data_IF_678851447711
#
_entry.id   IF_678851447711
#
_cell.length_a   1.000
_cell.length_b   1.000
_cell.length_c   1.000
_cell.angle_alpha   90.00
_cell.angle_beta   90.00
_cell.angle_gamma   90.00
#
_symmetry.space_group_name_H-M   'P 1'
#
loop_
_entity.id
_entity.type
_entity.pdbx_description
1 polymer ?
#
# COMPACT_ATOMS: atom_id res chain seq x y z
N UNK A 1 9.55 -5.44 7.19
CA UNK A 1 9.77 -5.12 6.11
C UNK A 1 9.11 -3.61 5.41
N UNK A 2 9.91 -2.61 4.92
CA UNK A 2 9.27 -1.25 4.61
C UNK A 2 9.83 -1.50 3.48
N UNK A 3 7.75 -1.11 2.55
CA UNK A 3 8.18 -0.92 1.43
C UNK A 3 8.35 0.54 1.22
N UNK A 4 9.30 0.93 0.02
CA UNK A 4 9.17 1.87 -0.44
C UNK A 4 9.80 2.38 -2.03
N UNK A 5 9.89 3.14 -2.35
CA UNK A 5 10.32 3.78 -4.06
C UNK A 5 8.77 3.23 -4.93
N UNK A 6 8.34 4.58 -5.79
CA UNK A 6 7.60 4.20 -6.37
C UNK A 6 5.93 4.08 -6.11
N UNK A 7 5.59 4.33 -4.83
CA UNK A 7 4.38 4.59 -3.73
C UNK A 7 3.66 6.23 -4.17
N UNK A 8 2.94 6.57 -4.51
CA UNK A 8 2.28 7.58 -5.10
C UNK A 8 0.56 8.01 -4.28
N UNK A 9 0.12 6.95 -3.74
CA UNK A 9 -1.10 7.66 -3.22
C UNK A 9 -1.46 6.33 -1.94
N UNK A 10 -2.21 6.74 -1.02
CA UNK A 10 -2.40 5.78 0.20
C UNK A 10 -2.69 4.45 -0.16
N UNK A 11 -3.54 4.30 -1.63
CA UNK A 11 -4.19 2.90 -1.93
C UNK A 11 -2.83 2.01 -1.91
N UNK A 12 -1.78 2.88 -2.61
CA UNK A 12 -0.87 1.95 -2.81
C UNK A 12 0.27 1.58 -1.57
N UNK A 13 0.06 2.04 -0.25
CA UNK A 13 0.33 2.12 0.89
C UNK A 13 -0.42 0.95 1.12
N UNK A 14 -1.75 1.14 1.31
CA UNK A 14 -2.40 -0.56 1.55
C UNK A 14 -2.23 -1.78 1.13
N UNK A 15 -2.00 -1.78 0.17
CA UNK A 15 -1.42 -2.68 -1.29
C UNK A 15 -0.11 -3.16 -0.50
N UNK A 16 0.66 -2.11 -0.20
CA UNK A 16 2.14 -2.74 0.15
C UNK A 16 2.24 -3.48 1.56
N UNK A 17 1.13 -3.38 2.31
CA UNK A 17 1.02 -3.80 3.76
C UNK A 17 0.48 -5.41 3.69
N UNK A 18 -0.55 -4.53 2.71
CA UNK A 18 -1.50 -6.30 2.63
C UNK A 18 -0.53 -7.24 1.71
N UNK A 19 0.65 -6.66 1.12
CA UNK A 19 1.31 -7.71 0.30
C UNK A 19 2.70 -8.20 1.35
N UNK A 20 2.62 -7.13 2.63
CA UNK A 20 3.25 -8.15 3.70
C UNK A 20 4.37 -7.10 4.14
N UNK A 21 4.19 -6.02 3.71
CA UNK A 21 5.58 -4.83 4.38
C UNK A 21 4.76 -4.35 5.56
N UNK A 22 4.84 -4.05 6.46
CA UNK A 22 5.25 -3.30 7.95
C UNK A 22 4.84 -1.52 7.74
N UNK A 23 5.41 -0.96 6.81
CA UNK A 23 5.24 0.25 6.29
C UNK A 23 5.18 1.19 5.19
N UNK A 24 5.23 1.72 4.57
CA UNK A 24 5.14 2.12 3.07
C UNK A 24 5.78 3.90 3.17
N UNK A 25 6.90 3.96 2.66
CA UNK A 25 7.92 4.57 2.30
C UNK A 25 7.23 6.00 1.30
N UNK A 26 7.51 7.66 1.75
CA UNK A 26 6.95 8.24 0.15
C UNK A 26 8.13 9.74 0.09
N UNK A 27 8.99 9.79 -1.06
CA UNK A 27 10.24 10.76 -0.40
C UNK A 27 9.64 11.73 -1.88
N UNK A 28 9.51 11.41 -2.66
CA UNK A 28 9.49 12.37 -4.18
C UNK A 28 7.85 13.31 -4.56
N UNK A 29 6.63 12.53 -3.91
CA UNK A 29 5.44 13.41 -3.89
C UNK A 29 5.34 14.25 -2.70
N UNK A 30 6.08 14.12 -1.73
CA UNK A 30 6.17 14.66 -0.65
C UNK A 30 7.25 15.88 -1.02
N UNK A 31 8.00 16.04 -1.13
CA UNK A 31 9.14 16.61 -1.60
C UNK A 31 8.70 17.74 -2.75
N UNK A 32 7.86 17.31 -3.98
CA UNK A 32 6.93 18.07 -4.83
C UNK A 32 5.99 19.47 -4.01
N UNK A 33 5.38 18.51 -3.14
CA UNK A 33 4.61 19.59 -2.56
C UNK A 33 5.19 20.31 -1.25
N UNK A 34 6.02 19.98 -0.98
CA UNK A 34 6.87 20.78 0.25
C UNK A 34 7.23 21.72 -0.44
N UNK A 35 8.09 21.52 -2.06
CA UNK A 35 8.35 23.38 -2.72
C UNK A 35 7.31 23.82 -3.02
N UNK A 36 5.67 23.59 -2.95
CA UNK A 36 4.81 24.56 -3.15
C UNK A 36 4.47 25.38 -1.58
N UNK A 37 4.97 24.76 -0.91
CA UNK A 37 4.73 25.28 0.87
C UNK A 37 4.12 24.54 1.56
N UNK A 38 4.12 24.50 2.90
CA UNK A 38 3.81 24.06 3.88
C UNK A 38 2.27 23.61 3.95
N UNK A 39 1.29 24.16 3.47
CA UNK A 39 -0.19 24.19 3.52
C UNK A 39 -0.68 23.13 2.65
N UNK A 40 0.43 23.32 1.50
CA UNK A 40 -0.26 22.26 0.23
C UNK A 40 0.65 20.64 0.66
N UNK A 41 1.69 20.66 1.33
CA UNK A 41 2.26 19.46 2.12
C UNK A 41 0.96 18.91 2.55
N UNK A 42 0.54 20.10 3.63
CA UNK A 42 0.04 19.20 4.92
C UNK A 42 -1.63 18.59 4.00
N UNK A 43 -2.03 19.54 3.19
CA UNK A 43 -3.25 19.20 2.58
C UNK A 43 -2.76 17.59 1.62
N UNK A 44 -2.00 17.91 1.05
CA UNK A 44 -1.13 16.45 0.16
C UNK A 44 -1.23 14.90 1.70
N UNK A 45 -0.64 15.33 2.68
CA UNK A 45 -0.55 14.56 3.32
C UNK A 45 -1.84 13.98 4.13
N UNK A 46 -2.55 14.77 4.25
CA UNK A 46 -4.19 14.84 4.85
C UNK A 46 -5.04 14.04 3.97
N UNK A 47 -4.99 14.04 2.61
CA UNK A 47 -5.49 13.50 1.43
C UNK A 47 -4.66 11.83 1.53
N UNK A 48 -3.42 11.61 1.46
CA UNK A 48 -3.25 9.86 1.48
C UNK A 48 -3.92 9.70 2.95
N UNK A 49 -3.89 10.40 3.66
CA UNK A 49 -4.46 9.59 4.92
C UNK A 49 -5.57 8.86 5.01
N UNK A 50 -6.34 10.26 4.53
CA UNK A 50 -7.62 9.67 3.96
C UNK A 50 -7.72 8.78 3.12
N UNK A 51 -7.12 8.53 2.01
CA UNK A 51 -7.19 7.13 1.14
C UNK A 51 -6.63 6.05 1.71
N UNK A 52 -6.25 5.98 2.59
CA UNK A 52 -5.50 4.54 3.56
C UNK A 52 -6.99 4.36 4.01
N UNK A 53 -7.53 5.29 4.87
CA UNK A 53 -8.73 5.29 5.59
C UNK A 53 -9.73 4.87 4.94
N UNK A 54 -9.75 5.22 3.44
CA UNK A 54 -10.99 4.89 2.83
C UNK A 54 -10.69 3.56 2.16
N UNK A 55 -9.20 2.87 1.56
CA UNK A 55 -9.04 2.04 1.37
C UNK A 55 -8.67 0.79 2.20
N UNK A 56 -8.45 0.68 3.58
CA UNK A 56 -9.04 0.00 4.72
C UNK A 56 -10.68 -0.20 4.82
N UNK A 57 -11.70 0.48 4.92
CA UNK A 57 -12.70 0.68 5.11
C UNK A 57 -13.46 -0.27 3.81
N UNK A 58 -12.95 -0.21 2.68
CA UNK A 58 -13.05 -1.11 1.60
C UNK A 58 -13.40 -2.27 1.61
N UNK A 59 -11.67 -2.73 2.01
CA UNK A 59 -11.44 -4.06 2.48
C UNK A 59 -11.85 -4.54 3.80
N UNK A 60 -12.94 -3.59 4.94
CA UNK A 60 -13.20 -4.51 6.04
C UNK A 60 -12.11 -4.70 6.73
N UNK A 61 -10.57 -4.20 7.21
CA UNK A 61 -10.05 -3.70 8.07
C UNK A 61 -10.14 -2.47 8.99
N UNK A 62 -10.05 -2.52 10.21
CA UNK A 62 -10.58 -1.86 11.49
C UNK A 62 -8.70 -1.32 12.08
N UNK A 63 -7.88 -2.03 11.31
CA UNK A 63 -6.30 -1.68 11.91
C UNK A 63 -5.43 -2.14 10.60
N UNK A 64 -4.24 -1.66 10.82
CA UNK A 64 -3.22 -2.16 10.02
C UNK A 64 -2.29 -3.38 10.20
N UNK A 65 -2.79 -4.36 11.30
CA UNK A 65 -1.93 -5.62 11.51
C UNK A 65 -3.41 -6.27 10.42
N UNK A 66 -4.64 -6.13 10.50
CA UNK A 66 -6.03 -6.54 9.68
C UNK A 66 -5.24 -6.66 8.42
N UNK A 67 -5.03 -5.67 7.49
CA UNK A 67 -4.17 -5.29 6.42
C UNK A 67 -3.58 -6.73 6.13
N UNK A 68 -2.65 -7.55 6.60
CA UNK A 68 -2.29 -8.32 6.62
C UNK A 68 -2.63 -9.43 5.98
N UNK A 69 -4.10 -9.76 6.55
CA UNK A 69 -4.70 -10.58 6.29
C UNK A 69 -5.64 -10.95 5.73
N UNK A 70 -6.36 -9.70 5.17
CA UNK A 70 -7.21 -9.86 3.74
C UNK A 70 -6.95 -10.31 2.69
N UNK A 71 -7.59 -10.68 1.82
CA UNK A 71 -7.39 -11.52 0.74
C UNK A 71 -6.83 -10.83 -0.45
N UNK A 72 -5.73 -11.09 -1.33
CA UNK A 72 -5.22 -10.47 -1.83
C UNK A 72 -5.26 -11.33 -3.21
N UNK A 73 -5.09 -10.65 -4.53
CA UNK A 73 -5.23 -11.56 -5.98
C UNK A 73 -3.90 -10.72 -6.99
N UNK A 74 -3.36 -11.32 -6.73
CA UNK A 74 -1.57 -10.80 -7.69
C UNK A 74 -1.75 -11.38 -9.03
N UNK A 75 -1.75 -10.55 -10.25
CA UNK A 75 -2.28 -11.14 -11.22
C UNK A 75 -1.32 -10.00 -12.28
N UNK A 76 -1.19 -10.59 -13.62
CA UNK A 76 -0.46 -10.18 -14.65
C UNK A 76 1.30 -10.62 -14.54
N UNK A 77 2.07 -9.42 -14.66
CA UNK A 77 3.84 -9.61 -14.80
C UNK A 77 4.08 -9.93 -13.58
N UNK A 78 3.42 -9.63 -12.25
CA UNK A 78 3.79 -9.98 -10.92
C UNK A 78 3.36 -10.92 -11.17
N UNK A 79 2.25 -11.67 -11.30
CA UNK A 79 1.91 -13.09 -10.64
C UNK A 79 2.72 -14.27 -11.38
N UNK A 80 3.43 -13.97 -12.97
CA UNK A 80 3.96 -14.88 -13.62
C UNK A 80 5.52 -14.47 -12.97
N UNK A 81 5.89 -13.56 -12.40
CA UNK A 81 6.92 -13.43 -11.93
C UNK A 81 7.23 -14.32 -10.80
N UNK A 82 6.46 -14.38 -9.48
CA UNK A 82 6.68 -15.05 -8.66
C UNK A 82 6.58 -16.34 -8.82
N UNK A 83 5.53 -16.95 -9.67
CA UNK A 83 4.83 -18.18 -10.07
C UNK A 83 6.80 -18.88 -10.30
N UNK A 84 7.26 -18.24 -11.44
CA UNK A 84 8.33 -18.69 -12.02
C UNK A 84 9.81 -18.45 -10.72
N UNK A 85 9.38 -18.00 -9.81
CA UNK A 85 10.61 -17.70 -8.48
C UNK A 85 9.89 -19.05 -7.66
N UNK A 86 9.25 -19.86 -7.92
CA UNK A 86 8.18 -21.03 -7.03
C UNK A 86 7.19 -20.33 -5.73
N UNK A 87 7.12 -18.86 -6.08
CA UNK A 87 5.92 -18.76 -4.54
C UNK A 87 4.72 -19.04 -5.42
N UNK A 88 4.20 -19.44 -4.48
CA UNK A 88 2.63 -20.02 -4.16
C UNK A 88 1.62 -18.55 -4.14
N UNK A 89 0.53 -18.14 -4.81
CA UNK A 89 0.06 -17.30 -5.03
C UNK A 89 -1.72 -17.44 -4.30
N UNK A 90 -1.79 -18.63 -3.54
CA UNK A 90 -2.80 -19.22 -2.79
C UNK A 90 -2.89 -18.42 -1.45
N UNK A 91 -1.56 -18.80 -1.35
CA UNK A 91 -1.19 -17.64 -0.04
C UNK A 91 -1.78 -16.57 0.44
N UNK A 92 -1.89 -15.81 -0.63
CA UNK A 92 -2.28 -14.75 -0.31
C UNK A 92 -4.03 -14.12 -0.80
N UNK A 93 -3.93 -15.45 -1.64
CA UNK A 93 -6.00 -15.51 -1.31
C UNK A 93 -6.93 -15.82 -0.51
N UNK A 94 -6.11 -16.96 0.03
CA UNK A 94 -6.39 -17.75 1.15
C UNK A 94 -6.32 -17.18 2.33
N UNK A 95 -6.05 -15.45 3.01
CA UNK A 95 -6.02 -15.18 3.90
C UNK A 95 -7.22 -14.71 4.79
N UNK A 96 -7.31 -15.52 6.23
CA UNK A 96 -8.03 -15.19 6.71
C UNK A 96 -7.92 -14.84 8.27
#
# INVERSE_FOLDING_TARGET
VISSGGIRTGVEVVKSIALGADMGGMAKPFLEKAVQGRDALAEHIDNIIREIQVAMFLVGAKNIDELHHVPVLIMGKTAEWLRLRGFDLNNYVNRA
#
